data_IF_030550269031
#
_entry.id   IF_030550269031
#
_cell.length_a   1.000
_cell.length_b   1.000
_cell.length_c   1.000
_cell.angle_alpha   90.00
_cell.angle_beta   90.00
_cell.angle_gamma   90.00
#
_symmetry.space_group_name_H-M   'P 1'
#
loop_
_entity.id
_entity.type
_entity.pdbx_description
1 polymer ?
#
# COMPACT_ATOMS: atom_id res chain seq x y z
N UNK A 1 24.09 8.77 -10.76
CA UNK A 1 22.94 9.10 -10.39
C UNK A 1 22.28 8.38 -11.03
N UNK A 2 22.68 7.88 -12.36
CA UNK A 2 21.06 6.26 -12.93
C UNK A 2 21.19 5.53 -11.56
N UNK A 3 22.49 4.94 -11.01
CA UNK A 3 22.01 3.25 -10.04
C UNK A 3 21.48 3.43 -9.08
N UNK A 4 21.87 4.97 -8.12
CA UNK A 4 20.91 5.19 -7.13
C UNK A 4 19.66 5.60 -7.33
N UNK A 5 18.90 6.44 -7.94
CA UNK A 5 17.98 6.30 -8.48
C UNK A 5 17.24 4.98 -8.36
N UNK A 6 17.63 4.27 -9.42
CA UNK A 6 17.08 2.78 -9.85
C UNK A 6 16.89 1.93 -8.33
N UNK A 7 17.77 2.02 -7.06
CA UNK A 7 18.04 1.50 -5.92
C UNK A 7 16.92 1.95 -4.99
N UNK A 8 16.83 3.21 -5.53
CA UNK A 8 15.86 4.01 -4.43
C UNK A 8 14.65 3.71 -4.78
N UNK A 9 14.26 3.48 -6.06
CA UNK A 9 12.52 3.21 -6.60
C UNK A 9 12.43 1.87 -6.09
N UNK A 10 13.20 0.97 -6.37
CA UNK A 10 13.04 -0.37 -6.07
C UNK A 10 13.19 -0.80 -4.39
N UNK A 11 13.37 0.10 -4.22
CA UNK A 11 13.17 0.09 -2.29
C UNK A 11 11.95 0.60 -2.12
N UNK A 12 11.28 1.71 -2.51
CA UNK A 12 10.14 2.24 -2.41
C UNK A 12 9.15 1.47 -2.74
N UNK A 13 9.07 0.36 -3.99
CA UNK A 13 8.16 -0.37 -4.59
C UNK A 13 7.75 -1.27 -3.53
N UNK A 14 9.17 -2.20 -2.96
CA UNK A 14 9.39 -3.26 -2.22
C UNK A 14 8.15 -2.97 -0.63
N UNK A 15 9.38 -1.51 -0.21
CA UNK A 15 8.41 -1.09 0.72
C UNK A 15 6.78 -0.58 0.76
N UNK A 16 6.00 -0.27 0.04
CA UNK A 16 4.99 0.38 -0.14
C UNK A 16 3.93 -1.31 -0.54
N UNK A 17 4.67 -2.15 -1.25
CA UNK A 17 3.68 -3.33 -1.31
C UNK A 17 3.65 -4.04 -0.57
N UNK A 18 4.58 -4.24 0.68
CA UNK A 18 4.81 -4.68 1.83
C UNK A 18 3.82 -3.91 2.65
N UNK A 19 3.49 -2.51 2.66
CA UNK A 19 2.39 -1.59 3.34
C UNK A 19 1.06 -2.52 2.98
N UNK A 20 1.00 -2.42 1.84
CA UNK A 20 -0.74 -2.66 1.21
C UNK A 20 -0.85 -4.00 2.14
N UNK A 21 -0.14 -5.12 1.72
CA UNK A 21 0.00 -6.71 1.76
C UNK A 21 -0.60 -6.48 3.94
N UNK A 22 0.65 -5.80 4.31
CA UNK A 22 -0.22 -5.65 6.12
C UNK A 22 -1.26 -5.08 6.34
N UNK A 23 -1.49 -3.93 5.53
CA UNK A 23 -3.09 -3.43 5.72
C UNK A 23 -3.95 -3.91 5.28
N UNK A 24 -4.02 -5.20 4.14
CA UNK A 24 -5.23 -5.46 3.45
C UNK A 24 -5.13 -7.19 4.68
N UNK A 25 -3.79 -7.77 5.42
CA UNK A 25 -4.28 -8.51 6.50
C UNK A 25 -4.82 -7.72 7.81
N UNK A 26 -4.66 -6.74 8.38
CA UNK A 26 -5.53 -6.11 9.12
C UNK A 26 -7.07 -5.59 9.29
N UNK A 27 -7.16 -5.11 7.88
CA UNK A 27 -8.65 -5.01 6.61
C UNK A 27 -9.58 -6.17 7.56
N UNK A 28 -8.59 -8.00 6.61
CA UNK A 28 -9.38 -9.05 6.91
C UNK A 28 -9.21 -9.49 8.40
N UNK A 29 -8.40 -9.24 9.20
CA UNK A 29 -8.78 -9.36 10.42
C UNK A 29 -9.87 -8.57 11.48
N UNK A 30 -9.87 -7.22 10.81
CA UNK A 30 -10.72 -6.53 11.72
C UNK A 30 -12.22 -7.32 11.06
N UNK A 31 -12.44 -7.54 9.70
CA UNK A 31 -13.57 -7.36 9.18
C UNK A 31 -13.87 -8.91 9.68
N UNK A 32 -13.49 -10.10 9.88
CA UNK A 32 -13.63 -11.05 10.49
C UNK A 32 -14.19 -11.45 12.25
N UNK A 33 -13.16 -10.29 13.02
CA UNK A 33 -13.35 -10.15 14.40
C UNK A 33 -14.49 -9.11 14.67
N UNK A 34 -14.54 -8.20 13.61
CA UNK A 34 -16.08 -7.08 14.00
C UNK A 34 -16.86 -7.12 13.81
N UNK A 35 -17.09 -8.13 12.57
CA UNK A 35 -18.86 -8.41 11.59
C UNK A 35 -19.19 -7.22 11.50
N UNK A 36 -18.57 -5.69 11.74
CA UNK A 36 -19.14 -4.66 11.10
C UNK A 36 -18.23 -3.46 10.97
N UNK A 37 -18.83 -2.72 9.93
CA UNK A 37 -17.68 -1.92 9.33
C UNK A 37 -17.74 -0.50 10.06
N UNK A 38 -16.59 -0.85 10.79
CA UNK A 38 -16.42 0.90 11.62
C UNK A 38 -15.90 1.43 11.06
N UNK A 39 -15.81 2.60 11.56
CA UNK A 39 -15.13 3.86 11.55
C UNK A 39 -13.32 3.98 10.74
N UNK A 40 -12.62 3.03 11.73
CA UNK A 40 -11.35 2.77 11.50
C UNK A 40 -10.94 2.01 9.77
N UNK A 41 -12.20 0.85 9.58
CA UNK A 41 -12.14 0.17 8.40
C UNK A 41 -11.96 0.85 7.14
N UNK A 42 -12.93 1.81 7.31
CA UNK A 42 -13.11 2.78 6.18
C UNK A 42 -11.70 3.80 5.85
N UNK A 43 -10.91 4.17 7.27
CA UNK A 43 -9.26 4.37 6.92
C UNK A 43 -8.62 4.01 6.75
N UNK A 44 -8.36 2.70 6.99
CA UNK A 44 -7.34 1.56 6.55
C UNK A 44 -7.64 1.42 4.94
N UNK A 45 -9.02 1.31 4.17
CA UNK A 45 -9.20 0.93 2.97
C UNK A 45 -8.63 2.43 1.96
N UNK A 46 -9.35 3.71 2.96
CA UNK A 46 -8.56 4.89 2.06
C UNK A 46 -7.19 4.94 2.19
N UNK A 47 -6.03 4.15 2.79
CA UNK A 47 -5.00 4.22 3.08
C UNK A 47 -4.40 3.38 2.03
N UNK A 48 -4.56 1.94 1.97
CA UNK A 48 -4.67 1.12 1.02
C UNK A 48 -4.80 1.87 -0.61
N UNK A 49 -6.18 2.61 -0.88
CA UNK A 49 -5.80 3.27 -2.18
C UNK A 49 -5.07 3.65 -2.45
N UNK A 50 -4.82 5.16 -1.30
CA UNK A 50 -3.06 6.19 -1.59
C UNK A 50 -2.33 5.50 -2.18
N UNK A 51 -2.13 4.22 -1.50
CA UNK A 51 -0.65 3.44 -1.52
C UNK A 51 -0.86 2.72 -2.92
N UNK A 52 -2.03 1.95 -3.31
CA UNK A 52 -2.23 1.62 -4.72
C UNK A 52 -1.64 2.80 -5.69
N UNK A 53 -2.37 3.96 -5.27
CA UNK A 53 -2.05 5.04 -6.44
C UNK A 53 -0.64 5.51 -6.63
N UNK A 54 -0.04 5.31 -5.45
CA UNK A 54 1.93 5.88 -5.42
C UNK A 54 2.63 4.89 -6.11
N UNK A 55 1.67 3.58 -5.51
CA UNK A 55 2.70 1.83 -6.24
C UNK A 55 2.41 2.12 -7.87
N UNK A 56 1.48 2.26 -8.41
CA UNK A 56 0.97 2.89 -9.89
C UNK A 56 1.24 4.07 -10.35
N UNK A 57 1.73 4.85 -9.67
CA UNK A 57 2.65 6.08 -10.07
C UNK A 57 4.03 6.12 -10.19
N UNK A 58 5.27 5.21 -9.29
CA UNK A 58 5.89 4.49 -9.48
C UNK A 58 6.08 3.83 -10.37
N UNK A 59 5.41 3.00 -10.58
CA UNK A 59 5.51 1.94 -11.98
C UNK A 59 5.43 2.55 -13.58
N UNK A 60 4.19 3.33 -13.60
CA UNK A 60 3.90 4.55 -14.76
C UNK A 60 4.89 5.24 -15.17
N UNK A 61 5.58 5.90 -14.35
CA UNK A 61 6.95 6.43 -14.53
C UNK A 61 8.04 6.22 -15.15
N UNK A 62 7.68 4.85 -14.90
CA UNK A 62 8.67 4.25 -16.01
C UNK A 62 8.33 3.37 -17.45
N UNK A 63 7.33 3.67 -17.58
CA UNK A 63 7.16 3.97 -19.37
C UNK A 63 7.96 5.11 -20.06
#
# INVERSE_FOLDING_TARGET
MLTADFDVKIKLIILTSIAIVVLALIVGRLWIKAGHFTRYFSGVLAVIVVLCFILGSLLLIHQ
#
